data_IF_866406540006
#
_entry.id   IF_866406540006
#
_cell.length_a   1.000
_cell.length_b   1.000
_cell.length_c   1.000
_cell.angle_alpha   90.00
_cell.angle_beta   90.00
_cell.angle_gamma   90.00
#
_symmetry.space_group_name_H-M   'P 1'
#
loop_
_entity.id
_entity.type
_entity.pdbx_description
1 polymer ?
#
# COMPACT_ATOMS: atom_id res chain seq x y z
N UNK A 1 6.68 1.14 -3.84
CA UNK A 1 7.04 0.51 -2.91
C UNK A 1 7.12 -1.14 -3.54
N UNK A 2 8.33 -2.05 -3.44
CA UNK A 2 7.78 -3.15 -4.12
C UNK A 2 8.10 -4.25 -2.41
N UNK A 3 7.58 -5.22 -2.81
CA UNK A 3 7.55 -6.00 -1.72
C UNK A 3 7.76 -7.07 -2.07
N UNK A 4 8.45 -8.42 -1.28
CA UNK A 4 8.88 -9.57 -2.24
C UNK A 4 8.12 -10.87 -1.25
N UNK A 5 8.75 -12.02 -1.69
CA UNK A 5 8.02 -12.99 -1.10
C UNK A 5 8.75 -12.94 0.53
N UNK A 6 7.78 -14.00 1.28
CA UNK A 6 8.13 -13.74 2.85
C UNK A 6 9.78 -14.67 2.87
N UNK A 7 10.33 -14.23 3.87
CA UNK A 7 11.68 -14.95 4.31
C UNK A 7 11.36 -15.95 4.91
N UNK A 8 12.20 -17.31 4.76
CA UNK A 8 11.77 -18.70 5.08
C UNK A 8 11.81 -18.99 6.85
N UNK A 9 12.50 -18.11 6.96
CA UNK A 9 12.40 -18.28 8.58
C UNK A 9 11.91 -17.10 9.71
N UNK A 10 12.65 -16.45 9.35
CA UNK A 10 11.68 -15.22 9.94
C UNK A 10 10.34 -14.54 9.38
N UNK A 11 9.81 -14.97 8.45
CA UNK A 11 8.46 -15.09 7.99
C UNK A 11 8.51 -13.28 7.86
N UNK A 12 9.01 -12.32 7.88
CA UNK A 12 8.79 -11.14 7.26
C UNK A 12 9.22 -11.10 5.93
N UNK A 13 8.34 -10.05 5.08
CA UNK A 13 8.87 -9.86 3.97
C UNK A 13 9.56 -8.60 3.65
N UNK A 14 10.34 -8.68 2.97
CA UNK A 14 11.24 -7.89 2.30
C UNK A 14 10.64 -6.71 1.73
N UNK A 15 11.05 -5.32 1.86
CA UNK A 15 10.28 -4.24 1.44
C UNK A 15 11.64 -3.24 0.63
N UNK A 16 11.27 -2.80 -0.25
CA UNK A 16 12.28 -1.84 -1.25
C UNK A 16 11.56 -0.24 -1.18
N UNK A 17 12.15 0.46 -0.26
CA UNK A 17 11.05 2.08 -0.62
C UNK A 17 11.82 2.55 -2.16
N UNK A 18 10.90 3.39 -1.49
CA UNK A 18 10.89 4.55 -3.65
C UNK A 18 11.73 5.70 -3.14
N UNK A 19 12.61 5.80 -3.86
CA UNK A 19 13.59 7.31 -3.31
C UNK A 19 12.94 8.61 -4.09
N UNK A 20 12.53 9.47 -3.84
CA UNK A 20 11.90 10.59 -4.90
C UNK A 20 13.19 10.91 -5.22
N UNK A 21 13.56 11.67 -6.43
CA UNK A 21 14.16 12.83 -7.00
C UNK A 21 14.98 14.15 -5.84
N UNK A 22 13.51 14.51 -5.92
CA UNK A 22 13.27 15.72 -4.82
C UNK A 22 12.93 15.83 -3.54
N UNK A 23 13.56 14.41 -2.82
CA UNK A 23 13.41 14.35 -1.77
C UNK A 23 14.26 15.19 -0.56
N UNK A 24 13.30 15.96 0.64
CA UNK A 24 14.09 16.43 1.42
C UNK A 24 14.70 16.19 2.26
N UNK A 25 15.63 16.94 2.82
CA UNK A 25 16.30 16.10 3.92
C UNK A 25 15.46 15.59 5.11
N UNK A 26 14.31 15.71 5.55
CA UNK A 26 13.82 15.17 6.60
C UNK A 26 12.41 14.16 6.07
N UNK A 27 12.11 13.78 4.55
CA UNK A 27 11.75 12.55 4.06
C UNK A 27 13.21 11.58 4.04
N UNK A 28 13.99 11.73 3.57
CA UNK A 28 15.45 11.46 3.47
C UNK A 28 15.65 10.52 5.17
N UNK A 29 15.72 10.97 6.10
CA UNK A 29 16.02 10.79 7.00
C UNK A 29 14.33 9.95 7.45
N UNK A 30 13.29 10.15 7.11
CA UNK A 30 12.22 8.99 7.66
C UNK A 30 12.22 8.17 7.03
N UNK A 31 12.65 8.14 5.77
CA UNK A 31 13.00 6.63 4.88
C UNK A 31 14.40 5.82 5.18
N UNK A 32 15.01 6.70 6.12
CA UNK A 32 16.26 5.65 6.34
C UNK A 32 16.01 5.31 7.33
N UNK A 33 14.90 5.83 8.28
CA UNK A 33 14.62 4.82 9.58
C UNK A 33 13.82 4.09 9.06
N UNK A 34 12.83 4.18 8.62
CA UNK A 34 11.99 2.96 7.97
C UNK A 34 12.37 1.90 7.36
N UNK A 35 13.93 1.90 6.70
CA UNK A 35 14.79 1.08 6.42
C UNK A 35 15.58 0.02 7.47
N UNK A 36 15.91 1.09 8.24
CA UNK A 36 16.79 0.18 9.57
C UNK A 36 15.71 -0.24 10.11
N UNK A 37 14.09 0.13 10.19
CA UNK A 37 13.12 -0.50 11.25
C UNK A 37 13.07 -1.86 10.56
N UNK A 38 12.54 -1.92 9.39
CA UNK A 38 12.21 -3.64 8.93
C UNK A 38 13.76 -4.08 8.39
N UNK A 39 14.48 -3.75 8.65
CA UNK A 39 15.99 -4.75 9.03
C UNK A 39 16.02 -5.16 10.37
N UNK A 40 15.88 -4.29 11.03
CA UNK A 40 15.94 -4.76 12.24
C UNK A 40 14.96 -5.45 12.88
N UNK A 41 13.53 -5.55 12.59
CA UNK A 41 12.35 -6.05 12.90
C UNK A 41 12.79 -7.89 12.05
N UNK A 42 13.35 -7.54 10.89
CA UNK A 42 13.24 -9.18 10.46
C UNK A 42 14.73 -9.92 11.34
N UNK A 43 15.78 -9.03 11.49
CA UNK A 43 16.81 -9.60 12.27
C UNK A 43 16.37 -10.34 13.71
N UNK A 44 15.74 -9.40 14.75
CA UNK A 44 14.80 -9.93 15.62
C UNK A 44 13.86 -11.31 15.23
N UNK A 45 13.31 -11.24 14.39
CA UNK A 45 12.31 -12.54 14.22
C UNK A 45 13.31 -14.06 13.75
N UNK A 46 14.11 -13.19 12.78
CA UNK A 46 15.22 -14.75 12.38
C UNK A 46 15.59 -14.72 13.75
N UNK A 47 16.08 -14.15 14.53
CA UNK A 47 17.19 -15.01 15.71
C UNK A 47 16.04 -15.57 16.88
N UNK A 48 14.91 -14.97 17.01
CA UNK A 48 13.99 -15.36 17.61
C UNK A 48 13.36 -16.53 17.17
N UNK A 49 13.00 -16.93 15.77
CA UNK A 49 12.52 -18.24 15.34
C UNK A 49 13.39 -19.28 15.40
N UNK A 50 14.95 -19.13 14.68
CA UNK A 50 16.00 -19.83 15.27
C UNK A 50 16.04 -20.50 16.81
N UNK A 51 16.28 -19.00 17.38
CA UNK A 51 15.96 -19.63 18.75
C UNK A 51 15.07 -20.67 19.50
N UNK A 52 13.82 -20.60 18.93
CA UNK A 52 12.18 -21.23 18.91
C UNK A 52 12.24 -22.59 18.98
N UNK A 53 12.94 -22.50 17.42
CA UNK A 53 13.19 -23.66 16.76
C UNK A 53 14.40 -24.69 17.42
N UNK A 54 15.71 -24.29 17.49
CA UNK A 54 16.33 -24.80 18.29
C UNK A 54 15.89 -25.66 19.39
N UNK A 55 15.02 -24.60 20.56
CA UNK A 55 14.90 -25.00 21.42
C UNK A 55 13.95 -26.44 21.48
N UNK A 56 12.61 -26.22 20.64
CA UNK A 56 11.95 -27.26 20.50
C UNK A 56 12.47 -28.48 19.88
N UNK A 57 13.19 -28.45 19.10
CA UNK A 57 14.19 -29.53 19.02
C UNK A 57 14.68 -30.36 19.96
N UNK A 58 15.40 -29.44 21.22
CA UNK A 58 16.30 -30.22 22.29
C UNK A 58 15.09 -30.31 23.08
N UNK A 59 13.76 -29.70 23.38
CA UNK A 59 12.75 -30.65 24.06
C UNK A 59 12.40 -32.18 23.56
N UNK A 60 11.94 -31.59 22.13
CA UNK A 60 11.46 -32.68 21.65
C UNK A 60 12.40 -34.08 21.82
N UNK A 61 13.83 -33.91 21.39
CA UNK A 61 14.27 -34.79 21.75
C UNK A 61 14.53 -35.40 22.64
N UNK A 62 14.58 -34.98 24.13
CA UNK A 62 14.46 -35.38 25.53
C UNK A 62 13.51 -35.70 25.41
N UNK A 63 12.15 -35.20 25.27
CA UNK A 63 11.00 -36.32 25.22
C UNK A 63 10.59 -37.32 24.94
N UNK A 64 11.54 -37.78 23.80
CA UNK A 64 11.09 -39.06 22.85
C UNK A 64 12.28 -40.09 23.95
N UNK A 65 13.48 -39.06 24.61
CA UNK A 65 14.46 -40.23 25.08
C UNK A 65 13.81 -40.62 26.39
N UNK A 66 13.06 -39.79 26.98
CA UNK A 66 12.23 -40.21 28.56
C UNK A 66 11.14 -41.20 28.07
N UNK A 67 10.51 -40.18 27.57
CA UNK A 67 8.94 -41.04 27.15
C UNK A 67 8.55 -42.02 26.17
N UNK A 68 9.59 -42.09 25.39
CA UNK A 68 9.64 -42.97 23.90
C UNK A 68 9.16 -41.92 23.15
N UNK A 69 8.16 -40.78 23.36
CA UNK A 69 7.37 -40.13 22.46
C UNK A 69 7.18 -38.65 22.88
N UNK A 70 6.64 -37.66 22.10
CA UNK A 70 6.49 -36.19 22.69
C UNK A 70 5.32 -35.88 22.30
N UNK A 71 3.89 -35.95 23.30
CA UNK A 71 2.61 -35.67 23.30
C UNK A 71 2.81 -34.23 23.11
N UNK A 72 1.35 -33.53 22.64
CA UNK A 72 0.86 -32.48 22.38
C UNK A 72 0.99 -31.89 24.36
N UNK A 73 0.77 -32.32 24.90
CA UNK A 73 0.70 -31.72 26.39
C UNK A 73 2.28 -31.51 26.17
N UNK A 74 3.25 -32.10 26.34
CA UNK A 74 5.01 -31.97 26.85
C UNK A 74 4.84 -30.39 26.01
N UNK A 75 4.77 -30.52 24.22
CA UNK A 75 4.84 -29.29 23.94
C UNK A 75 4.38 -28.10 24.43
N UNK A 76 3.04 -27.82 24.51
CA UNK A 76 2.21 -27.21 25.41
C UNK A 76 2.94 -26.60 26.93
N UNK A 77 3.74 -27.60 27.30
CA UNK A 77 4.41 -26.70 28.52
C UNK A 77 5.10 -26.59 28.40
N UNK A 78 6.14 -26.56 27.16
CA UNK A 78 7.02 -25.89 26.43
C UNK A 78 6.95 -24.80 26.03
N UNK A 79 6.27 -24.92 25.16
CA UNK A 79 5.49 -23.46 24.86
C UNK A 79 5.19 -22.65 25.85
N UNK A 80 4.72 -22.39 26.98
CA UNK A 80 4.20 -22.10 28.44
C UNK A 80 5.66 -21.51 28.79
N UNK A 81 6.11 -22.59 29.42
CA UNK A 81 7.86 -21.94 29.76
C UNK A 81 8.36 -21.28 28.48
N UNK A 82 8.86 -21.51 27.27
CA UNK A 82 9.70 -20.70 26.19
C UNK A 82 8.81 -19.20 26.04
N UNK A 83 7.18 -18.77 26.26
CA UNK A 83 7.02 -17.90 26.25
C UNK A 83 7.24 -16.80 27.53
N UNK A 84 7.41 -17.65 28.92
CA UNK A 84 8.11 -16.95 30.11
C UNK A 84 9.44 -16.54 30.00
N UNK A 85 10.39 -17.32 29.68
CA UNK A 85 11.44 -17.20 29.09
C UNK A 85 11.86 -16.21 28.15
N UNK A 86 11.09 -15.95 27.33
CA UNK A 86 11.13 -14.69 26.43
C UNK A 86 10.88 -13.41 26.36
N UNK A 87 9.58 -13.63 27.60
CA UNK A 87 9.46 -12.34 27.95
C UNK A 87 10.19 -10.86 28.45
N UNK A 88 11.22 -10.83 28.49
CA UNK A 88 12.21 -9.94 29.05
C UNK A 88 12.74 -9.42 27.18
N UNK A 89 13.37 -10.57 26.59
CA UNK A 89 13.69 -10.14 25.19
C UNK A 89 12.34 -9.16 24.14
N UNK A 90 11.07 -10.09 24.39
CA UNK A 90 10.08 -9.15 23.57
C UNK A 90 9.78 -7.98 24.27
N UNK A 91 9.77 -7.91 25.78
CA UNK A 91 9.57 -6.74 25.89
C UNK A 91 10.73 -5.14 26.20
N UNK A 92 11.99 -5.69 25.58
CA UNK A 92 13.54 -4.71 25.29
C UNK A 92 13.18 -4.58 23.96
N UNK A 93 12.34 -5.68 22.93
CA UNK A 93 12.31 -5.69 21.82
C UNK A 93 11.41 -4.22 21.38
N UNK A 94 9.59 -4.99 22.09
CA UNK A 94 8.91 -3.96 22.34
C UNK A 94 9.08 -2.41 22.52
N UNK A 95 10.30 -2.11 23.84
CA UNK A 95 10.67 -1.06 23.93
C UNK A 95 11.29 0.13 22.72
N UNK A 96 12.14 -0.81 22.32
CA UNK A 96 12.88 -0.53 21.61
C UNK A 96 11.94 0.10 19.79
N UNK A 97 11.15 -0.56 19.74
CA UNK A 97 10.17 -0.60 18.78
C UNK A 97 9.35 0.73 19.10
N UNK A 98 8.64 0.94 20.50
CA UNK A 98 8.21 2.12 20.42
C UNK A 98 9.17 3.02 20.41
N UNK A 99 10.24 3.34 21.24
CA UNK A 99 11.19 4.02 21.12
C UNK A 99 11.30 4.93 19.84
N UNK A 100 11.69 3.99 19.29
CA UNK A 100 11.66 4.14 17.28
C UNK A 100 10.99 4.56 16.40
N UNK A 101 9.49 4.32 16.88
CA UNK A 101 8.09 4.62 16.07
C UNK A 101 7.78 6.20 16.70
N UNK A 102 8.42 6.61 18.16
CA UNK A 102 8.78 7.90 18.48
C UNK A 102 9.13 8.62 17.57
N UNK A 103 10.65 8.35 17.75
CA UNK A 103 11.57 8.94 16.78
C UNK A 103 11.42 9.00 15.29
N UNK A 104 10.23 8.44 14.84
CA UNK A 104 9.77 8.11 13.54
C UNK A 104 8.43 9.29 13.16
N UNK A 105 8.35 9.88 14.29
CA UNK A 105 6.47 10.27 14.01
C UNK A 105 7.38 12.27 13.90
N UNK A 106 8.58 12.88 14.70
CA UNK A 106 8.79 13.95 14.03
C UNK A 106 9.75 14.68 12.66
N UNK A 107 10.65 13.89 11.89
CA UNK A 107 10.95 14.12 11.39
C UNK A 107 9.41 13.75 9.81
N UNK A 108 8.35 12.58 10.49
CA UNK A 108 7.58 12.84 9.45
C UNK A 108 6.51 14.06 9.84
N UNK A 109 6.40 14.18 10.48
CA UNK A 109 6.01 15.77 10.97
C UNK A 109 6.19 17.12 10.50
N UNK A 110 7.99 16.92 10.28
CA UNK A 110 8.58 18.06 9.82
C UNK A 110 8.58 18.16 7.78
N UNK A 111 8.40 17.10 7.89
CA UNK A 111 8.31 16.22 5.90
C UNK A 111 6.61 16.89 5.61
N UNK A 112 5.74 16.51 6.45
CA UNK A 112 4.41 16.92 6.44
C UNK A 112 4.45 18.69 6.41
N UNK A 113 4.77 18.98 7.05
CA UNK A 113 4.61 20.84 7.01
C UNK A 113 5.33 21.76 6.05
N UNK A 114 6.64 20.66 5.59
CA UNK A 114 7.39 21.49 4.60
C UNK A 114 6.52 20.85 3.17
N UNK A 115 5.89 20.02 2.93
CA UNK A 115 5.18 19.81 1.72
C UNK A 115 3.84 20.19 1.56
N UNK A 116 3.35 20.55 2.43
CA UNK A 116 1.94 21.62 2.94
C UNK A 116 2.81 23.13 2.68
N UNK A 117 3.79 23.81 2.76
CA UNK A 117 4.12 24.69 2.43
C UNK A 117 4.67 25.05 1.16
N UNK A 118 5.19 23.77 0.52
CA UNK A 118 5.72 23.79 -1.22
C UNK A 118 4.12 23.60 -1.58
N UNK A 119 2.86 22.93 -0.86
CA UNK A 119 1.87 23.10 -1.90
C UNK A 119 1.29 24.40 -1.50
N UNK A 120 1.38 25.11 -0.82
CA UNK A 120 0.58 26.45 -0.97
C UNK A 120 1.61 27.33 -2.02
N UNK A 121 3.04 27.58 -1.76
CA UNK A 121 3.61 28.14 -2.94
C UNK A 121 3.44 27.65 -3.99
N UNK A 122 2.98 26.57 -4.86
CA UNK A 122 2.73 26.40 -5.84
C UNK A 122 1.27 26.36 -6.39
N UNK A 123 0.64 26.85 -5.72
CA UNK A 123 -0.91 27.71 -5.77
C UNK A 123 -0.76 28.87 -5.94
N UNK A 124 0.44 29.75 -5.50
CA UNK A 124 0.43 30.76 -5.07
C UNK A 124 0.80 31.13 -6.76
N UNK A 125 1.99 30.36 -7.07
CA UNK A 125 2.72 30.62 -8.55
C UNK A 125 1.70 30.01 -9.63
N UNK A 126 0.86 29.25 -9.59
CA UNK A 126 -0.28 29.22 -10.06
C UNK A 126 -0.92 30.30 -10.38
N UNK A 127 -1.60 30.76 -9.26
CA UNK A 127 -2.48 31.86 -9.45
C UNK A 127 -2.16 33.30 -10.04
N UNK A 128 -0.39 33.90 -9.71
CA UNK A 128 0.27 34.49 -10.34
C UNK A 128 0.33 34.57 -11.58
N UNK A 129 0.82 33.06 -12.54
CA UNK A 129 1.22 32.83 -13.81
C UNK A 129 -0.38 33.10 -14.77
N UNK A 130 -1.75 32.44 -13.58
CA UNK A 130 -3.42 32.77 -14.82
C UNK A 130 -3.46 34.34 -14.19
N UNK A 131 -3.00 34.86 -13.45
CA UNK A 131 -3.54 36.20 -13.40
C UNK A 131 -2.38 37.37 -14.35
N UNK A 132 -1.40 36.80 -14.79
CA UNK A 132 -0.62 37.24 -16.21
C UNK A 132 -0.77 36.74 -17.57
N UNK A 133 -1.46 35.68 -17.56
CA UNK A 133 -2.33 35.48 -18.51
C UNK A 133 -3.73 35.93 -18.72
N UNK A 134 -3.83 37.31 -19.30
CA UNK A 134 -4.74 38.32 -19.49
C UNK A 134 -5.74 37.76 -20.07
N UNK A 135 -6.94 38.10 -19.27
CA UNK A 135 -8.28 37.61 -20.25
C UNK A 135 -8.60 37.58 -21.91
N UNK A 136 -7.93 38.22 -22.25
CA UNK A 136 -7.69 38.88 -23.55
C UNK A 136 -6.97 38.26 -24.56
N UNK A 137 -6.02 37.29 -24.49
CA UNK A 137 -5.36 36.55 -25.26
C UNK A 137 -5.94 35.40 -25.80
N UNK A 138 -7.38 35.19 -25.26
CA UNK A 138 -8.32 34.04 -25.55
C UNK A 138 -9.12 34.48 -27.21
N UNK A 139 -8.97 35.40 -27.60
CA UNK A 139 -10.11 36.35 -28.64
C UNK A 139 -8.97 36.51 -29.84
N UNK A 140 -7.76 36.05 -29.79
CA UNK A 140 -6.91 36.59 -31.24
C UNK A 140 -6.99 35.48 -32.31
N UNK A 141 -7.35 33.89 -31.57
CA UNK A 141 -7.55 32.95 -32.59
C UNK A 141 -8.84 32.33 -32.76
N UNK A 142 -9.86 33.04 -32.63
CA UNK A 142 -11.04 32.81 -33.13
C UNK A 142 -11.75 33.35 -34.33
N UNK A 143 -10.94 34.27 -34.74
CA UNK A 143 -10.78 34.87 -35.72
C UNK A 143 -10.25 34.50 -37.62
N UNK A 144 -9.09 33.74 -37.22
CA UNK A 144 -8.86 32.53 -38.05
C UNK A 144 -9.35 31.86 -38.54
N UNK A 145 -10.12 30.53 -37.87
CA UNK A 145 -10.89 29.75 -37.97
C UNK A 145 -11.94 30.00 -38.90
N UNK A 146 -12.79 31.27 -38.24
CA UNK A 146 -14.22 31.40 -39.24
C UNK A 146 -13.89 31.95 -40.21
N UNK A 147 -12.88 32.33 -41.10
CA UNK A 147 -12.44 33.05 -42.06
C UNK A 147 -12.24 31.47 -43.39
N UNK A 148 -11.75 30.75 -42.65
CA UNK A 148 -11.47 29.19 -43.35
C UNK A 148 -12.59 28.59 -43.97
N UNK A 149 -13.64 28.14 -43.01
CA UNK A 149 -14.99 27.67 -43.18
C UNK A 149 -16.05 28.37 -44.40
N UNK A 150 -15.96 29.47 -44.51
CA UNK A 150 -16.88 30.28 -45.11
C UNK A 150 -16.70 29.94 -47.18
N UNK A 151 -15.69 29.77 -47.29
CA UNK A 151 -14.83 29.10 -48.74
C UNK A 151 -15.61 28.38 -49.27
N UNK A 152 -15.91 27.07 -48.43
CA UNK A 152 -16.29 25.97 -49.16
C UNK A 152 -17.44 24.91 -49.40
N UNK A 153 -18.63 26.00 -49.05
CA UNK A 153 -19.84 25.70 -49.25
C UNK A 153 -20.52 26.65 -50.67
N UNK A 154 -20.04 26.39 -51.77
CA UNK A 154 -20.86 26.65 -52.78
C UNK A 154 -21.46 25.80 -53.74
N UNK A 155 -22.59 25.41 -52.88
CA UNK A 155 -24.13 24.86 -54.18
C UNK A 155 -23.69 23.41 -54.82
N UNK A 156 -24.05 22.65 -54.72
CA UNK A 156 -25.19 21.75 -55.76
C UNK A 156 -26.03 20.99 -54.61
N UNK A 157 -27.39 20.94 -55.56
CA UNK A 157 -28.45 19.52 -55.40
C UNK A 157 -29.79 19.85 -54.17
N UNK A 158 -30.67 20.44 -54.53
CA UNK A 158 -32.01 20.14 -54.35
C UNK A 158 -32.21 18.78 -53.79
N UNK A 159 -32.91 18.52 -52.84
CA UNK A 159 -34.64 17.77 -52.93
C UNK A 159 -35.02 17.40 -51.41
N UNK A 160 -36.44 18.02 -51.15
CA UNK A 160 -37.19 17.66 -50.48
C UNK A 160 -37.56 16.56 -49.73
N UNK A 161 -37.77 16.39 -48.05
CA UNK A 161 -38.93 16.04 -47.62
C UNK A 161 -39.06 16.28 -46.30
N UNK A 162 -40.43 16.90 -45.58
CA UNK A 162 -40.92 16.77 -44.64
C UNK A 162 -40.81 15.49 -43.46
N UNK A 163 -40.05 16.24 -41.98
CA UNK A 163 -40.28 14.74 -41.31
C UNK A 163 -40.27 15.34 -39.68
N UNK A 164 -41.69 15.62 -39.13
CA UNK A 164 -41.14 16.16 -37.65
C UNK A 164 -41.29 14.67 -36.95
N UNK A 165 -39.92 14.71 -36.18
CA UNK A 165 -40.12 13.81 -34.75
C UNK A 165 -39.57 14.33 -33.45
N UNK A 166 -40.64 13.91 -32.77
CA UNK A 166 -40.48 14.41 -30.91
C UNK A 166 -39.43 12.77 -30.48
N UNK A 167 -38.39 13.43 -29.73
CA UNK A 167 -38.26 12.57 -28.29
C UNK A 167 -38.42 12.98 -27.12
N UNK A 168 -39.44 11.89 -26.47
CA UNK A 168 -39.43 11.89 -24.64
C UNK A 168 -38.66 11.42 -24.41
N UNK A 169 -38.53 11.86 -23.24
CA UNK A 169 -37.47 10.97 -22.13
C UNK A 169 -38.65 10.36 -21.81
N UNK A 170 -37.90 8.93 -21.18
CA UNK A 170 -38.23 8.02 -20.36
C UNK A 170 -36.95 6.64 -20.11
N UNK A 171 -36.49 7.13 -19.00
CA UNK A 171 -35.76 5.65 -18.16
C UNK A 171 -36.16 5.16 -16.49
N UNK A 172 -36.80 3.93 -17.01
CA UNK A 172 -36.96 3.82 -15.30
C UNK A 172 -36.46 2.46 -15.11
N UNK A 173 -36.34 2.31 -13.55
CA UNK A 173 -35.85 1.36 -12.61
C UNK A 173 -35.44 0.20 -13.30
N UNK A 174 -34.97 -0.34 -12.33
CA UNK A 174 -34.85 -1.89 -11.44
C UNK A 174 -33.90 -2.46 -10.59
N UNK A 175 -34.75 -2.96 -9.30
CA UNK A 175 -33.68 -3.58 -8.30
C UNK A 175 -34.33 -4.83 -8.60
N UNK A 176 -33.02 -5.64 -7.70
CA UNK A 176 -33.36 -7.12 -6.98
C UNK A 176 -33.56 -8.21 -7.93
N UNK A 177 -32.25 -9.45 -7.93
CA UNK A 177 -32.46 -10.54 -7.13
C UNK A 177 -31.63 -10.72 -6.29
N UNK A 178 -32.01 -11.93 -5.71
CA UNK A 178 -31.41 -12.43 -4.49
C UNK A 178 -30.22 -13.60 -4.00
N UNK A 179 -29.60 -13.56 -2.91
CA UNK A 179 -29.56 -14.87 -2.16
C UNK A 179 -29.18 -15.73 -2.55
N UNK A 180 -27.72 -16.49 -2.32
CA UNK A 180 -27.48 -18.03 -2.20
C UNK A 180 -25.60 -17.99 -2.60
N UNK A 181 -25.36 -18.94 -0.63
CA UNK A 181 -24.23 -20.01 -1.39
C UNK A 181 -22.81 -18.85 -0.49
N UNK A 182 -22.85 -18.78 1.09
CA UNK A 182 -22.39 -19.64 2.00
C UNK A 182 -20.87 -20.52 0.77
N UNK A 183 -19.70 -20.82 1.85
CA UNK A 183 -18.78 -21.38 1.05
C UNK A 183 -17.36 -20.52 1.24
N UNK A 184 -17.00 -20.56 2.49
CA UNK A 184 -15.94 -19.72 3.15
C UNK A 184 -15.00 -20.93 2.63
N UNK A 185 -13.92 -20.33 1.27
CA UNK A 185 -13.09 -20.64 0.56
C UNK A 185 -11.60 -21.11 1.92
N UNK A 186 -11.33 -21.93 2.09
CA UNK A 186 -10.22 -22.14 2.81
C UNK A 186 -9.11 -22.31 2.50
N UNK A 187 -8.14 -21.55 2.01
CA UNK A 187 -7.10 -21.44 1.50
C UNK A 187 -6.00 -22.06 1.84
N UNK A 188 -5.79 -22.73 2.68
CA UNK A 188 -4.99 -23.30 4.21
C UNK A 188 -5.13 -24.91 3.49
N UNK A 189 -5.50 -25.30 2.71
CA UNK A 189 -5.57 -26.79 2.71
C UNK A 189 -4.99 -27.04 0.80
N UNK A 190 -4.36 -25.93 0.10
CA UNK A 190 -3.87 -25.34 -1.14
C UNK A 190 -2.30 -25.85 -1.34
N UNK A 191 -1.36 -25.64 0.31
CA UNK A 191 -0.13 -25.51 0.22
C UNK A 191 0.43 -27.00 0.86
N UNK A 192 -0.42 -27.54 0.82
CA UNK A 192 0.34 -29.28 1.49
C UNK A 192 1.06 -30.26 0.11
N UNK A 193 0.56 -29.43 -0.99
CA UNK A 193 0.73 -30.16 -2.07
C UNK A 193 1.71 -30.10 -2.94
N UNK A 194 2.63 -28.50 -2.65
CA UNK A 194 3.89 -28.40 -3.29
C UNK A 194 4.75 -29.06 -2.84
N UNK A 195 4.85 -29.96 -1.81
CA UNK A 195 6.24 -30.42 -1.01
C UNK A 195 6.59 -31.59 -1.07
N UNK A 196 5.91 -33.03 -1.77
CA UNK A 196 6.10 -34.17 -2.18
C UNK A 196 6.47 -34.23 -3.94
#
# INVERSE_FOLDING_TARGET
MLVGPPHPISNIRPIKFYVPADETPAERTYRELREEAVAKDHEFWLNNNMHFEQGKMDFERKAIQEKGQCTIDDLSEYFAKYQTDSYDRHLAYNRYVWRRNLQMIWPSLCAWFQEIRRRRRRKMAAYAKHSEQGYFDQQADSGSVVAERIQSNSVDGIVAASGNVKIDNTAETNANTASALDGKVDRRAEKIKSYY
#
